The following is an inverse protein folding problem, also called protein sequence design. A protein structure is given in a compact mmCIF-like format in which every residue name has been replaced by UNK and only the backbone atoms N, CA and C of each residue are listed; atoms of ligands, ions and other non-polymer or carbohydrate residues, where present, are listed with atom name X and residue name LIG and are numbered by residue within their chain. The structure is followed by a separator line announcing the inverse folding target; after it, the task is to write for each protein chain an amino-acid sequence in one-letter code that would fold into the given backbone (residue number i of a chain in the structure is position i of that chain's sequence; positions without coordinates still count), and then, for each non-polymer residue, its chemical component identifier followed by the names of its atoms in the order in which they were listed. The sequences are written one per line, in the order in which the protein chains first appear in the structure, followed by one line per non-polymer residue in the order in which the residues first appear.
data_IF_015750247527
#
_entry.id   IF_015750247527
#
_cell.length_a   1.000
_cell.length_b   1.000
_cell.length_c   1.000
_cell.angle_alpha   90.00
_cell.angle_beta   90.00
_cell.angle_gamma   90.00
#
_symmetry.space_group_name_H-M   'P 1'
#
loop_
_entity.id
_entity.type
_entity.pdbx_description
1 polymer ?
#
# COMPACT_ATOMS: atom_id res chain seq x y z
N UNK A 1 4.08 -13.05 -6.81
CA UNK A 1 3.51 -11.96 -5.91
C UNK A 1 2.25 -11.78 -5.12
N UNK A 2 2.13 -12.14 -3.92
CA UNK A 2 0.77 -11.84 -3.62
C UNK A 2 0.65 -10.27 -2.81
N UNK A 3 -0.70 -10.23 -2.90
CA UNK A 3 -1.19 -9.10 -2.69
C UNK A 3 -2.16 -8.79 -2.00
N UNK A 4 -2.62 -7.99 -1.12
CA UNK A 4 -3.92 -7.73 -0.42
C UNK A 4 -3.73 -6.21 -0.78
N UNK A 5 -5.34 -5.42 -1.41
CA UNK A 5 -5.89 -4.25 -1.46
C UNK A 5 -6.61 -4.14 -0.82
N UNK A 6 -6.67 -2.86 -0.13
CA UNK A 6 -7.27 -2.28 0.55
C UNK A 6 -8.14 -0.68 0.62
N UNK A 7 -9.14 -0.65 0.33
CA UNK A 7 -9.57 0.81 -0.27
C UNK A 7 -11.32 0.74 -0.09
N UNK A 8 -11.80 1.77 0.14
CA UNK A 8 -13.01 1.95 0.80
C UNK A 8 -13.57 2.25 -0.45
N UNK A 9 -13.37 2.47 -1.72
CA UNK A 9 -14.04 2.63 -2.53
C UNK A 9 -13.81 1.38 -3.77
N UNK A 10 -14.50 0.70 -3.86
CA UNK A 10 -14.69 -0.53 -4.62
C UNK A 10 -14.57 -0.66 -5.82
N UNK A 11 -14.71 0.90 -6.40
CA UNK A 11 -14.26 1.26 -7.86
C UNK A 11 -12.77 0.96 -7.65
N UNK A 12 -11.95 1.77 -7.11
CA UNK A 12 -10.99 1.98 -6.92
C UNK A 12 -10.23 0.29 -6.69
N UNK A 13 -10.89 -0.57 -5.89
CA UNK A 13 -9.84 -1.79 -5.27
C UNK A 13 -10.21 -2.93 -6.26
N UNK A 14 -11.46 -2.66 -7.52
CA UNK A 14 -11.74 -3.34 -8.29
C UNK A 14 -10.77 -3.27 -9.69
N UNK A 15 -10.76 -2.14 -9.87
CA UNK A 15 -9.71 -1.30 -10.84
C UNK A 15 -8.42 -1.77 -10.92
N UNK A 16 -7.72 -1.79 -9.37
CA UNK A 16 -6.62 -2.12 -8.82
C UNK A 16 -5.99 -3.44 -9.79
N UNK A 17 -7.27 -4.38 -8.80
CA UNK A 17 -7.21 -5.49 -9.22
C UNK A 17 -7.08 -5.93 -10.81
N UNK A 18 -7.83 -5.84 -11.66
CA UNK A 18 -7.92 -6.01 -12.81
C UNK A 18 -6.45 -5.59 -13.26
N UNK A 19 -5.75 -4.35 -12.56
CA UNK A 19 -4.16 -3.66 -13.50
C UNK A 19 -3.67 -4.60 -12.87
N UNK A 20 -3.62 -4.95 -11.74
CA UNK A 20 -2.78 -5.90 -11.41
C UNK A 20 -2.71 -7.65 -11.53
N UNK A 21 -3.54 -8.05 -12.31
CA UNK A 21 -3.58 -9.55 -12.55
C UNK A 21 -3.60 -9.30 -13.71
N UNK A 22 -2.96 -7.97 -14.45
CA UNK A 22 -2.68 -8.16 -16.02
C UNK A 22 -1.37 -9.17 -16.04
N UNK A 23 -1.03 -8.55 -14.69
CA UNK A 23 0.71 -9.21 -14.30
C UNK A 23 0.50 -10.78 -13.65
N UNK A 24 1.06 -11.58 -15.14
CA UNK A 24 0.86 -12.99 -14.25
C UNK A 24 1.70 -13.62 -13.02
N UNK A 25 2.74 -12.63 -12.95
CA UNK A 25 3.62 -12.71 -11.17
C UNK A 25 2.49 -12.56 -10.17
N UNK A 26 1.71 -11.64 -10.31
CA UNK A 26 0.60 -10.89 -9.34
C UNK A 26 -0.31 -11.86 -9.24
N UNK A 27 -1.13 -12.29 -7.97
CA UNK A 27 -2.13 -12.41 -7.29
C UNK A 27 -2.38 -11.62 -6.28
N UNK A 28 -3.94 -11.33 -6.02
CA UNK A 28 -4.63 -10.80 -4.97
C UNK A 28 -5.33 -11.49 -4.41
N UNK A 29 -4.87 -11.86 -3.33
CA UNK A 29 -5.31 -12.66 -2.25
C UNK A 29 -6.53 -12.07 -1.78
N UNK A 30 -6.51 -11.10 -1.47
CA UNK A 30 -8.12 -10.33 -1.30
C UNK A 30 -7.88 -8.62 -0.80
N UNK A 31 -9.54 -8.46 -0.94
CA UNK A 31 -9.50 -6.85 -1.04
C UNK A 31 -10.47 -6.66 0.45
N UNK A 32 -10.14 -5.69 1.08
CA UNK A 32 -10.29 -5.33 2.00
C UNK A 32 -11.14 -3.58 2.35
N UNK A 33 -12.22 -3.01 2.93
CA UNK A 33 -12.71 -1.70 2.51
C UNK A 33 -12.41 -1.08 3.90
N UNK A 34 -11.65 -1.50 4.49
CA UNK A 34 -10.76 -0.56 5.69
C UNK A 34 -9.64 -1.16 6.59
N UNK A 35 -9.18 -0.69 7.45
CA UNK A 35 -8.03 -0.62 8.16
C UNK A 35 -7.97 -2.06 9.13
N UNK A 36 -9.46 -2.02 9.73
CA UNK A 36 -9.46 -3.15 10.41
C UNK A 36 -9.54 -4.59 9.83
N UNK A 37 -10.18 -4.66 8.86
CA UNK A 37 -10.19 -5.74 7.41
C UNK A 37 -8.90 -6.40 6.88
N UNK A 38 -8.43 -4.90 6.87
CA UNK A 38 -6.76 -5.00 6.47
C UNK A 38 -5.74 -5.50 7.19
N UNK A 39 -6.01 -5.65 8.60
CA UNK A 39 -5.20 -5.88 10.00
C UNK A 39 -5.38 -7.76 9.92
N UNK A 40 -7.29 -7.81 9.58
CA UNK A 40 -7.59 -9.17 9.60
C UNK A 40 -6.86 -10.12 8.24
N UNK A 41 -6.69 -9.86 7.06
CA UNK A 41 -6.77 -10.03 5.62
C UNK A 41 -4.70 -10.13 6.08
N UNK A 42 -3.72 -9.15 6.56
CA UNK A 42 -2.85 -9.39 6.45
C UNK A 42 -2.45 -10.52 7.58
N UNK A 43 -2.99 -10.89 8.69
CA UNK A 43 -2.75 -11.80 9.56
C UNK A 43 -2.88 -13.24 9.02
N UNK A 44 -4.19 -13.21 7.99
CA UNK A 44 -4.31 -14.50 7.15
C UNK A 44 -3.76 -15.06 6.27
N UNK A 45 -3.53 -14.03 5.45
CA UNK A 45 -2.62 -14.18 4.23
C UNK A 45 -1.09 -13.96 4.08
N UNK A 46 -0.48 -13.26 5.16
CA UNK A 46 0.65 -12.40 4.80
C UNK A 46 1.22 -12.02 4.00
N UNK A 47 0.50 -11.35 3.05
CA UNK A 47 1.04 -10.89 1.61
C UNK A 47 2.61 -10.54 1.59
N UNK A 48 3.03 -10.16 0.49
CA UNK A 48 4.14 -9.84 0.30
C UNK A 48 4.39 -8.14 -0.07
N UNK A 49 3.24 -7.48 -0.67
CA UNK A 49 2.88 -6.58 -0.26
C UNK A 49 1.26 -6.34 -0.45
N UNK A 50 1.21 -5.47 0.82
CA UNK A 50 -0.25 -4.80 1.25
C UNK A 50 -0.10 -3.26 0.73
N UNK A 51 -1.58 -2.89 -0.49
CA UNK A 51 -1.35 -1.74 -0.93
C UNK A 51 -2.27 -1.07 -0.33
N UNK A 52 -2.61 -0.31 0.40
CA UNK A 52 -3.95 0.33 1.14
C UNK A 52 -4.01 2.02 1.39
N UNK A 53 -5.28 2.11 0.88
CA UNK A 53 -5.69 3.22 0.91
C UNK A 53 -5.54 4.13 2.67
N UNK A 54 -4.98 5.27 2.56
CA UNK A 54 -4.84 6.33 3.98
C UNK A 54 -5.94 6.64 4.39
N UNK A 55 -6.93 7.24 3.87
CA UNK A 55 -7.69 7.52 4.20
C UNK A 55 -8.92 6.40 4.01
N UNK A 56 -9.39 5.84 5.61
CA UNK A 56 -10.41 4.73 5.50
C UNK A 56 -11.45 5.02 6.93
N UNK A 57 -12.50 4.68 6.88
CA UNK A 57 -13.37 4.86 8.64
C UNK A 57 -13.84 3.08 8.75
N UNK A 58 -13.91 2.37 9.58
CA UNK A 58 -13.85 3.61 11.15
C UNK A 58 -12.12 3.23 11.16
N UNK A 59 -11.16 2.67 10.86
CA UNK A 59 -9.72 2.65 11.25
C UNK A 59 -9.59 3.23 9.55
N UNK A 60 -8.55 3.80 9.99
CA UNK A 60 -7.26 4.92 8.45
C UNK A 60 -6.23 3.56 7.97
N UNK A 61 -6.18 4.45 6.62
CA UNK A 61 -4.69 3.24 6.67
C UNK A 61 -3.27 3.30 7.54
N UNK A 62 -3.65 4.39 7.84
CA UNK A 62 -1.83 5.29 8.67
C UNK A 62 -2.30 4.36 10.07
N UNK A 63 -3.43 4.09 10.75
CA UNK A 63 -3.55 3.72 12.02
C UNK A 63 -3.46 2.08 11.63
N UNK A 64 -4.21 0.97 10.51
CA UNK A 64 -3.67 -0.09 9.98
C UNK A 64 -2.14 -0.60 10.15
N UNK A 65 -1.72 0.73 9.28
CA UNK A 65 -0.05 0.29 9.37
C UNK A 65 0.66 0.34 10.44
N UNK A 66 0.26 0.82 11.54
CA UNK A 66 0.83 1.31 13.10
C UNK A 66 0.82 -0.06 13.20
N UNK A 67 -0.21 -0.68 13.49
CA UNK A 67 -0.81 -1.91 14.38
C UNK A 67 0.18 -3.09 13.10
N UNK A 68 0.09 -3.44 12.15
CA UNK A 68 0.98 -4.23 11.52
C UNK A 68 2.02 -4.16 11.89
N UNK A 69 2.42 -3.20 11.67
CA UNK A 69 4.21 -3.11 11.81
C UNK A 69 4.66 -3.16 13.15
N UNK A 70 3.76 -3.24 13.96
CA UNK A 70 4.02 -3.03 15.78
C UNK A 70 4.15 -5.21 15.58
N UNK A 71 3.22 -5.77 15.05
CA UNK A 71 3.18 -7.14 14.86
C UNK A 71 4.41 -7.35 13.79
N UNK A 72 4.60 -7.15 12.88
CA UNK A 72 5.28 -7.54 11.80
C UNK A 72 6.54 -6.30 11.07
N UNK A 73 7.08 -5.68 11.87
CA UNK A 73 7.87 -4.72 11.53
C UNK A 73 8.58 -5.27 9.96
N UNK A 74 9.04 -5.95 9.29
CA UNK A 74 9.07 -6.40 8.20
C UNK A 74 8.31 -6.06 6.82
N UNK A 75 6.70 -6.03 7.52
CA UNK A 75 5.54 -5.55 6.49
C UNK A 75 5.69 -4.70 5.67
N UNK A 76 5.44 -5.22 4.20
CA UNK A 76 5.76 -4.35 3.58
C UNK A 76 4.40 -3.49 2.86
N UNK A 77 3.99 -2.14 3.12
CA UNK A 77 3.17 -1.79 2.97
C UNK A 77 3.45 -0.60 2.34
N UNK A 78 2.63 0.00 1.18
CA UNK A 78 2.59 0.87 -0.03
C UNK A 78 1.06 1.57 0.66
N UNK A 79 1.35 2.74 0.77
CA UNK A 79 0.07 3.58 0.51
C UNK A 79 -0.51 4.43 -0.49
N UNK A 80 -1.69 4.36 -0.68
CA UNK A 80 -2.24 5.13 -1.92
C UNK A 80 -2.80 6.44 -1.00
N UNK A 81 -2.48 7.49 -2.00
CA UNK A 81 -2.86 8.87 -1.29
C UNK A 81 -3.47 9.76 -2.37
N UNK A 82 -4.04 11.21 -1.78
CA UNK A 82 -4.42 11.86 -2.86
C UNK A 82 -3.50 13.20 -2.44
N UNK A 83 -3.26 14.09 -3.15
CA UNK A 83 -2.49 15.51 -2.67
C UNK A 83 -2.93 16.38 -1.09
N UNK A 84 -3.68 15.49 -0.71
CA UNK A 84 -4.19 16.19 0.59
C UNK A 84 -4.02 15.78 1.36
N UNK A 85 -2.70 14.68 1.54
CA UNK A 85 -2.48 13.62 2.45
C UNK A 85 -0.78 14.21 3.23
N UNK A 86 -0.66 15.10 3.05
CA UNK A 86 1.02 15.18 3.31
C UNK A 86 1.14 15.05 4.84
N UNK A 87 0.32 15.31 5.55
CA UNK A 87 0.21 15.45 7.04
C UNK A 87 0.80 13.48 7.56
N UNK A 88 -0.16 12.82 6.74
CA UNK A 88 -0.42 11.64 7.18
C UNK A 88 0.77 10.32 6.05
N UNK A 89 1.07 11.14 5.29
CA UNK A 89 2.39 10.58 4.48
C UNK A 89 3.65 10.38 5.03
N UNK A 90 4.39 11.60 6.12
CA UNK A 90 5.15 12.13 7.18
C UNK A 90 4.75 10.53 8.39
N UNK A 91 3.97 10.86 8.84
CA UNK A 91 3.50 10.29 9.50
C UNK A 91 3.64 8.44 9.43
N UNK A 92 3.26 8.40 8.38
CA UNK A 92 3.43 6.64 7.82
C UNK A 92 5.02 6.04 7.33
N UNK A 93 5.59 7.27 6.96
CA UNK A 93 7.22 7.23 6.82
C UNK A 93 7.90 6.82 7.99
N UNK A 94 7.15 7.63 8.95
CA UNK A 94 7.85 7.48 10.25
C UNK A 94 7.85 5.77 11.11
N UNK A 95 6.39 5.32 10.25
CA UNK A 95 6.18 4.41 11.26
C UNK A 95 6.93 3.07 10.91
N UNK A 96 7.11 3.21 9.61
CA UNK A 96 7.73 2.12 8.21
C UNK A 96 7.57 1.60 7.24
N UNK A 97 6.49 2.57 6.92
CA UNK A 97 5.86 1.51 5.41
C UNK A 97 6.82 2.14 4.34
N UNK A 98 6.46 1.30 3.24
CA UNK A 98 7.74 0.98 2.50
C UNK A 98 7.76 2.63 1.56
N UNK A 99 6.64 3.15 1.44
CA UNK A 99 6.25 4.10 0.12
C UNK A 99 4.95 4.47 0.48
N UNK A 100 4.59 5.56 -0.90
CA UNK A 100 3.53 6.12 -0.73
C UNK A 100 3.36 6.23 -2.45
N UNK A 101 1.98 6.30 -3.06
CA UNK A 101 1.56 6.86 -4.89
C UNK A 101 0.36 7.52 -4.63
N UNK A 102 0.26 7.79 -5.74
CA UNK A 102 -0.98 8.57 -6.04
C UNK A 102 -1.92 8.34 -6.21
N UNK A 103 -3.53 8.19 -5.89
CA UNK A 103 -4.02 7.20 -6.61
C UNK A 103 -4.24 7.22 -8.03
N UNK A 104 -3.91 8.39 -8.20
CA UNK A 104 -4.52 8.41 -9.54
C UNK A 104 -3.59 8.19 -10.75
N UNK A 105 -2.08 7.39 -10.35
CA UNK A 105 -0.92 7.40 -10.75
C UNK A 105 -0.95 5.74 -10.87
N UNK A 106 -1.88 5.34 -11.92
CA UNK A 106 -1.70 3.62 -11.95
C UNK A 106 -0.61 2.97 -12.78
N UNK A 107 0.05 3.77 -13.51
CA UNK A 107 1.45 3.67 -14.05
C UNK A 107 2.45 3.74 -13.22
N UNK A 108 2.69 4.16 -12.04
CA UNK A 108 3.69 3.85 -11.29
C UNK A 108 3.38 2.83 -9.75
N UNK A 109 2.08 2.54 -10.29
CA UNK A 109 2.06 1.30 -9.40
C UNK A 109 2.69 0.32 -9.40
N UNK A 110 2.47 -0.38 -10.68
CA UNK A 110 3.12 -2.06 -10.56
C UNK A 110 4.99 -2.12 -10.61
N UNK A 111 5.86 -0.98 -10.81
CA UNK A 111 6.96 -0.57 -10.80
C UNK A 111 6.89 -0.73 -9.25
N UNK A 112 6.39 0.47 -8.19
CA UNK A 112 6.63 0.73 -6.76
C UNK A 112 6.56 -0.74 -6.21
N UNK A 113 5.67 -1.58 -6.17
CA UNK A 113 5.03 -3.36 -6.20
C UNK A 113 6.54 -3.94 -6.48
N UNK A 114 6.81 -3.92 -7.73
CA UNK A 114 8.15 -4.24 -7.57
C UNK A 114 9.39 -4.73 -6.69
N UNK A 115 9.64 -3.16 -6.98
CA UNK A 115 11.02 -2.85 -6.27
C UNK A 115 10.33 -2.80 -4.46
N UNK A 116 9.38 -2.99 -4.00
CA UNK A 116 9.25 -2.97 -2.82
C UNK A 116 9.64 -4.76 -2.82
N UNK A 117 8.10 -5.40 -3.37
CA UNK A 117 8.42 -6.51 -3.19
C UNK A 117 9.86 -7.43 -3.21
N UNK A 118 10.88 -6.73 -3.95
CA UNK A 118 12.23 -7.33 -4.12
C UNK A 118 13.60 -7.26 -3.68
N UNK A 119 12.82 -6.64 -2.55
CA UNK A 119 13.89 -5.33 -1.79
C UNK A 119 14.62 -4.63 -1.91
N UNK A 120 14.42 -4.17 -3.06
CA UNK A 120 14.79 -2.97 -3.65
C UNK A 120 14.17 -2.04 -2.64
N UNK A 121 15.11 -1.01 -2.15
CA UNK A 121 14.73 -0.54 -0.58
C UNK A 121 13.70 0.77 -1.16
N UNK A 122 13.34 1.08 0.05
CA UNK A 122 12.80 2.63 0.28
C UNK A 122 13.24 4.02 0.28
N UNK A 123 14.72 3.40 -0.17
CA UNK A 123 15.69 4.75 -0.38
C UNK A 123 15.23 4.94 -1.66
N UNK A 124 15.37 3.82 -2.80
CA UNK A 124 15.31 4.07 -4.29
C UNK A 124 13.84 4.75 -4.39
N UNK A 125 12.63 4.24 -4.22
CA UNK A 125 11.60 4.41 -3.96
C UNK A 125 11.50 6.10 -3.80
N UNK A 126 12.16 6.11 -2.50
CA UNK A 126 11.91 7.48 -1.80
C UNK A 126 12.61 8.63 -3.34
N UNK A 127 13.92 8.33 -3.24
CA UNK A 127 14.41 9.15 -4.24
C UNK A 127 13.50 9.11 -6.07
N UNK A 128 12.95 8.31 -6.20
CA UNK A 128 11.92 8.54 -7.12
C UNK A 128 10.58 9.83 -6.94
N UNK A 129 10.61 9.38 -5.74
CA UNK A 129 9.35 9.97 -4.70
C UNK A 129 9.42 11.48 -4.93
N UNK A 130 10.79 11.81 -4.23
CA UNK A 130 11.52 12.89 -4.23
C UNK A 130 12.02 13.97 -5.46
N UNK A 131 12.27 13.36 -6.68
CA UNK A 131 12.21 13.30 -7.38
C UNK A 131 10.55 14.24 -8.42
N UNK A 132 9.82 13.78 -7.51
CA UNK A 132 8.64 14.15 -8.43
C UNK A 132 7.70 15.16 -7.63
N UNK A 133 8.45 15.48 -6.12
CA UNK A 133 7.93 16.13 -5.82
C UNK A 133 8.69 18.05 -5.67
N UNK A 134 9.70 17.42 -6.33
CA UNK A 134 10.56 18.99 -6.93
C UNK A 134 10.46 19.15 -8.37
#
# INVERSE_FOLDING_TARGET
MRIVIVDDDMLVSGALRTILEKDQDIEVQGIASNGKEAIELYRKYEPDVLLMDIRMSPMSGLEASEEILKEKPEAKILLLTTFSDDEYIVKALKCGVKGYLLKQDYASILPAIRAVCTGQTCSELRSYLDCRNF
#
